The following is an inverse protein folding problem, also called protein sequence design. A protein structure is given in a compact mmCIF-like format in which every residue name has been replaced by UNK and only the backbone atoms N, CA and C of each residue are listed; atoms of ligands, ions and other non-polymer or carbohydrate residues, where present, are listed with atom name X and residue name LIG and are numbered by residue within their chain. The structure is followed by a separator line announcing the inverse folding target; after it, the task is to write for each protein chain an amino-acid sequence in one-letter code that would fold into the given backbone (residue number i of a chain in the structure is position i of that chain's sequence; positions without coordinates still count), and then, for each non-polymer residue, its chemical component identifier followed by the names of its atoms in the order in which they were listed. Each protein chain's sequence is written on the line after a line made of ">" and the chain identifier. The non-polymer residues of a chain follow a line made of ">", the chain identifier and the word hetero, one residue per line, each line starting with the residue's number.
data_IF_811464592162
#
_entry.id   IF_811464592162
#
_cell.length_a   1.000
_cell.length_b   1.000
_cell.length_c   1.000
_cell.angle_alpha   90.00
_cell.angle_beta   90.00
_cell.angle_gamma   90.00
#
_symmetry.space_group_name_H-M   'P 1'
#
loop_
_entity.id
_entity.type
_entity.pdbx_description
1 polymer ?
#
# COMPACT_ATOMS: atom_id res chain seq x y z
N UNK A 1 -6.65 -14.81 51.64
CA UNK A 1 -7.91 -13.90 51.59
C UNK A 1 -7.73 -12.43 51.50
N UNK A 2 -8.46 -12.24 49.88
CA UNK A 2 -8.24 -10.68 49.98
C UNK A 2 -7.25 -9.00 50.27
N UNK A 3 -6.86 -9.04 48.78
CA UNK A 3 -6.35 -8.01 48.31
C UNK A 3 -6.60 -6.55 49.06
N UNK A 4 -6.00 -5.97 48.61
CA UNK A 4 -6.35 -4.28 49.56
C UNK A 4 -4.94 -3.53 48.43
N UNK A 5 -5.63 -2.56 47.16
CA UNK A 5 -4.95 -1.94 45.98
C UNK A 5 -5.15 -0.43 47.11
N UNK A 6 -3.75 0.07 46.59
CA UNK A 6 -3.52 1.86 46.41
C UNK A 6 -3.05 2.11 45.19
N UNK A 7 -4.82 2.66 44.67
CA UNK A 7 -4.34 3.36 43.29
C UNK A 7 -4.01 5.00 43.62
N UNK A 8 -2.99 4.90 42.62
CA UNK A 8 -2.38 6.67 42.24
C UNK A 8 -3.43 7.18 41.68
N UNK A 9 -3.55 8.71 42.03
CA UNK A 9 -4.84 9.20 41.79
C UNK A 9 -4.87 9.38 40.24
N UNK A 10 -6.62 8.81 39.92
CA UNK A 10 -7.28 9.49 38.70
C UNK A 10 -7.24 10.99 38.89
N UNK A 11 -7.29 11.87 37.86
CA UNK A 11 -7.44 13.25 37.95
C UNK A 11 -8.92 13.11 37.25
N UNK A 12 -9.72 13.71 37.87
CA UNK A 12 -11.02 13.94 37.48
C UNK A 12 -11.71 14.56 36.34
N UNK A 13 -12.42 13.95 35.33
CA UNK A 13 -12.94 15.14 34.64
C UNK A 13 -12.76 16.26 33.94
N UNK A 14 -13.25 16.73 34.93
CA UNK A 14 -12.63 18.21 35.05
C UNK A 14 -11.40 18.82 34.56
N UNK A 15 -10.50 17.63 34.65
CA UNK A 15 -8.76 18.38 33.81
C UNK A 15 -8.79 18.40 32.45
N UNK A 16 -9.72 17.10 31.85
CA UNK A 16 -9.74 17.12 30.43
C UNK A 16 -11.11 18.86 30.41
N UNK A 17 -11.62 18.80 31.07
CA UNK A 17 -12.47 19.54 30.77
C UNK A 17 -12.17 21.31 30.85
N UNK A 18 -11.07 21.53 31.69
CA UNK A 18 -9.99 23.11 32.08
C UNK A 18 -9.52 23.12 30.70
N UNK A 19 -8.37 21.94 30.57
CA UNK A 19 -7.41 21.91 29.48
C UNK A 19 -7.78 22.47 28.11
N UNK A 20 -9.08 21.77 27.99
CA UNK A 20 -9.36 21.88 26.62
C UNK A 20 -10.51 23.09 26.67
N UNK A 21 -10.83 23.32 27.49
CA UNK A 21 -11.49 24.75 27.62
C UNK A 21 -11.30 26.14 27.43
N UNK A 22 -9.60 25.92 27.34
CA UNK A 22 -8.79 27.04 26.95
C UNK A 22 -8.60 27.66 25.97
N UNK A 23 -9.88 28.50 25.49
CA UNK A 23 -9.56 28.91 24.12
C UNK A 23 -7.67 29.84 24.07
N UNK A 24 -7.20 30.49 24.48
CA UNK A 24 -5.89 30.93 24.73
C UNK A 24 -4.97 29.61 24.18
N UNK A 25 -4.85 28.34 24.60
CA UNK A 25 -4.00 27.89 24.65
C UNK A 25 -4.02 27.18 22.99
N UNK A 26 -5.44 27.47 22.28
CA UNK A 26 -5.63 26.85 21.14
C UNK A 26 -5.71 28.34 20.26
N UNK A 27 -5.79 29.45 20.19
CA UNK A 27 -5.72 30.16 19.85
C UNK A 27 -4.24 30.99 19.27
N UNK A 28 -3.51 30.67 20.84
CA UNK A 28 -1.70 30.97 20.38
C UNK A 28 -0.67 29.82 19.31
N UNK A 29 -1.65 28.64 19.32
CA UNK A 29 -1.07 27.65 18.54
C UNK A 29 -1.27 27.72 16.99
N UNK A 30 -2.78 28.44 16.97
CA UNK A 30 -3.10 29.28 15.76
C UNK A 30 -2.20 30.02 14.90
N UNK A 31 -2.25 31.51 16.05
CA UNK A 31 -1.30 32.74 15.66
C UNK A 31 0.28 31.97 15.47
N UNK A 32 0.48 31.26 16.06
CA UNK A 32 1.64 30.48 15.64
C UNK A 32 2.51 29.90 14.11
N UNK A 33 1.15 29.15 14.19
CA UNK A 33 1.24 28.32 12.45
C UNK A 33 1.33 29.69 11.18
N UNK A 34 0.49 30.69 11.61
CA UNK A 34 0.54 31.91 10.91
C UNK A 34 2.05 32.67 10.49
N UNK A 35 2.50 32.35 11.77
CA UNK A 35 3.93 33.11 12.37
C UNK A 35 4.92 32.25 11.96
N UNK A 36 5.42 30.93 11.57
CA UNK A 36 6.19 30.15 11.27
C UNK A 36 6.70 29.51 12.68
N UNK A 37 6.11 29.24 13.96
CA UNK A 37 6.57 28.51 15.30
C UNK A 37 6.66 27.30 14.71
N UNK A 38 7.67 26.42 14.74
CA UNK A 38 7.70 24.96 14.14
C UNK A 38 7.54 24.19 15.48
N UNK A 39 7.79 24.92 16.85
CA UNK A 39 8.12 23.82 17.98
C UNK A 39 7.05 23.89 18.51
N UNK A 40 6.43 24.83 19.17
CA UNK A 40 5.11 24.47 19.69
C UNK A 40 3.76 23.53 18.83
N UNK A 41 4.28 23.56 17.84
CA UNK A 41 3.13 22.71 16.58
C UNK A 41 3.19 20.65 16.87
N UNK A 42 4.55 21.11 16.78
CA UNK A 42 4.91 19.47 16.98
C UNK A 42 4.63 19.08 18.58
N UNK A 43 4.56 19.63 19.54
CA UNK A 43 4.46 19.38 21.18
C UNK A 43 3.17 19.34 20.96
N UNK A 44 1.99 19.87 20.53
CA UNK A 44 0.60 20.04 20.83
C UNK A 44 0.19 18.96 19.56
N UNK A 45 0.84 18.84 18.69
CA UNK A 45 0.38 17.28 18.04
C UNK A 45 0.73 15.91 18.63
N UNK A 46 2.02 16.09 19.79
CA UNK A 46 2.65 14.92 19.89
C UNK A 46 1.34 14.95 21.40
N UNK A 47 0.58 15.87 22.11
CA UNK A 47 -0.06 15.63 23.50
C UNK A 47 -1.26 15.19 22.67
N UNK A 48 -2.00 15.71 22.17
CA UNK A 48 -3.40 14.85 20.78
C UNK A 48 -3.26 13.30 20.67
N UNK A 49 -1.73 13.38 20.64
CA UNK A 49 -1.64 11.61 19.95
C UNK A 49 -1.60 10.82 21.43
N UNK A 50 -0.85 11.20 21.99
CA UNK A 50 -0.60 10.84 23.62
C UNK A 50 -1.74 10.86 24.40
N UNK A 51 -3.04 11.95 24.48
CA UNK A 51 -4.44 11.84 25.09
C UNK A 51 -5.15 10.78 24.55
N UNK A 52 -5.11 11.02 22.83
CA UNK A 52 -5.73 9.44 21.71
C UNK A 52 -5.60 8.38 22.42
N UNK A 53 -4.77 8.15 22.56
CA UNK A 53 -4.30 7.01 23.16
C UNK A 53 -4.55 6.29 24.66
N UNK A 54 -5.20 7.15 25.30
CA UNK A 54 -5.49 6.94 26.64
C UNK A 54 -7.18 7.44 26.69
N UNK A 55 -7.54 8.30 25.83
CA UNK A 55 -9.01 8.37 25.78
C UNK A 55 -9.19 8.47 24.28
N UNK A 56 -9.43 7.47 23.23
CA UNK A 56 -9.69 7.30 22.28
C UNK A 56 -11.48 7.66 21.66
N UNK A 57 -11.69 7.22 22.98
CA UNK A 57 -13.58 7.83 22.82
C UNK A 57 -13.86 8.86 23.17
N UNK A 58 -13.46 9.51 24.00
CA UNK A 58 -14.08 10.84 24.08
C UNK A 58 -13.11 11.82 23.64
N UNK A 59 -11.87 11.38 22.95
CA UNK A 59 -11.52 12.12 21.88
C UNK A 59 -12.59 12.38 20.46
N UNK A 60 -13.00 11.09 20.18
CA UNK A 60 -13.91 10.75 19.17
C UNK A 60 -15.21 11.47 19.06
N UNK A 61 -15.24 11.79 19.99
CA UNK A 61 -16.68 12.11 20.46
C UNK A 61 -16.82 13.93 20.13
N UNK A 62 -15.39 14.55 20.96
CA UNK A 62 -15.12 15.91 21.28
C UNK A 62 -14.72 16.07 19.71
N UNK A 63 -14.03 15.80 19.13
CA UNK A 63 -13.08 16.67 17.77
C UNK A 63 -14.61 16.68 16.48
N UNK A 64 -15.00 15.64 16.04
CA UNK A 64 -15.89 15.26 15.08
C UNK A 64 -17.22 16.51 15.64
N UNK A 65 -17.73 16.85 17.27
CA UNK A 65 -18.56 17.17 17.61
C UNK A 65 -18.43 18.76 17.32
N UNK A 66 -17.05 19.54 17.44
CA UNK A 66 -16.90 21.02 17.51
C UNK A 66 -16.62 21.18 15.72
N UNK A 67 -16.24 19.87 14.91
CA UNK A 67 -16.18 20.51 13.64
C UNK A 67 -17.93 20.97 12.73
N UNK A 68 -18.59 19.94 14.17
CA UNK A 68 -20.01 19.90 13.31
C UNK A 68 -21.17 21.25 13.96
N UNK A 69 -20.52 21.74 14.88
CA UNK A 69 -21.13 23.23 15.58
C UNK A 69 -20.83 24.65 15.04
N UNK A 70 -20.12 24.41 13.56
CA UNK A 70 -19.95 25.82 12.67
C UNK A 70 -21.33 25.94 12.31
N UNK A 71 -21.93 25.52 11.76
CA UNK A 71 -23.15 25.74 11.37
C UNK A 71 -24.10 26.79 12.05
N UNK A 72 -24.28 26.47 13.53
CA UNK A 72 -25.52 26.71 14.21
C UNK A 72 -25.08 27.75 14.85
N UNK A 73 -23.77 28.08 14.61
CA UNK A 73 -23.66 29.91 15.35
C UNK A 73 -22.62 31.01 14.85
N UNK A 74 -22.40 30.55 12.84
CA UNK A 74 -21.66 31.68 12.24
C UNK A 74 -20.55 32.72 12.55
N UNK A 75 -20.54 32.90 13.95
CA UNK A 75 -20.12 34.03 14.38
C UNK A 75 -19.08 34.19 15.98
N UNK A 76 -19.45 33.03 16.37
CA UNK A 76 -18.72 32.82 17.97
C UNK A 76 -17.69 31.62 17.74
N UNK A 77 -17.89 30.44 17.34
CA UNK A 77 -16.72 29.51 17.74
C UNK A 77 -15.54 29.22 16.09
N UNK A 78 -15.70 29.87 15.12
CA UNK A 78 -14.88 30.01 14.17
C UNK A 78 -13.44 29.36 14.50
N UNK A 79 -12.59 29.94 15.67
CA UNK A 79 -10.86 29.39 15.84
C UNK A 79 -11.24 27.78 16.36
N UNK A 80 -12.41 27.52 17.12
CA UNK A 80 -12.38 25.97 17.68
C UNK A 80 -12.98 25.22 16.24
N UNK A 81 -13.79 25.35 15.49
CA UNK A 81 -13.52 24.59 14.49
C UNK A 81 -12.71 24.40 13.89
N UNK A 82 -11.51 25.64 13.31
CA UNK A 82 -10.61 25.31 12.11
C UNK A 82 -9.46 24.95 13.22
N UNK A 83 -9.49 25.04 14.61
CA UNK A 83 -8.48 24.22 15.61
C UNK A 83 -8.60 22.90 15.51
N UNK A 84 -10.15 22.55 15.44
CA UNK A 84 -10.54 20.79 15.65
C UNK A 84 -10.12 20.16 14.19
N UNK A 85 -10.67 21.03 13.16
CA UNK A 85 -9.88 20.49 11.93
C UNK A 85 -8.21 19.86 11.61
N UNK A 86 -7.50 21.36 11.87
CA UNK A 86 -6.59 21.41 11.85
C UNK A 86 -6.08 19.67 12.80
N UNK A 87 -6.26 19.68 13.99
CA UNK A 87 -6.22 18.45 14.85
C UNK A 87 -6.70 16.96 14.58
N UNK A 88 -8.01 16.94 13.49
CA UNK A 88 -8.68 15.54 13.50
C UNK A 88 -8.18 15.14 11.74
N UNK A 89 -6.93 15.42 11.30
CA UNK A 89 -6.17 14.39 10.51
C UNK A 89 -4.66 14.09 11.05
N UNK A 90 -4.93 14.20 12.50
CA UNK A 90 -3.57 13.10 12.57
C UNK A 90 -3.98 11.96 13.90
N UNK A 91 -5.29 11.93 15.04
CA UNK A 91 -6.06 10.91 15.46
C UNK A 91 -6.37 10.28 13.67
N UNK A 92 -6.73 10.19 13.18
CA UNK A 92 -7.26 9.57 11.48
C UNK A 92 -6.58 8.30 11.10
N UNK A 93 -5.07 8.62 11.00
CA UNK A 93 -4.19 7.46 11.05
C UNK A 93 -3.95 6.62 12.42
N UNK A 94 -3.98 7.06 13.19
CA UNK A 94 -3.53 6.41 14.16
C UNK A 94 -4.34 5.70 15.15
N UNK A 95 -5.80 6.34 15.38
CA UNK A 95 -6.77 5.61 16.28
C UNK A 95 -7.68 4.44 14.96
N UNK A 96 -6.93 4.05 14.01
CA UNK A 96 -7.70 3.71 12.85
C UNK A 96 -8.76 2.52 13.28
N UNK A 97 -8.00 1.58 13.73
CA UNK A 97 -8.88 0.43 14.95
C UNK A 97 -10.12 0.72 15.34
N UNK A 98 -9.61 1.38 16.34
CA UNK A 98 -10.95 2.22 17.47
C UNK A 98 -11.84 3.10 16.71
N UNK A 99 -11.69 3.82 15.33
CA UNK A 99 -12.22 4.75 15.15
C UNK A 99 -13.56 4.64 13.45
N UNK A 100 -12.39 3.13 12.68
CA UNK A 100 -13.16 2.66 11.71
C UNK A 100 -14.03 1.72 12.25
N UNK A 101 -14.61 1.37 13.28
CA UNK A 101 -15.64 1.04 13.60
C UNK A 101 -16.70 1.98 13.99
N UNK A 102 -16.89 3.15 13.68
CA UNK A 102 -17.39 4.30 13.78
C UNK A 102 -17.76 5.27 13.01
N UNK A 103 -17.21 4.58 11.81
CA UNK A 103 -16.73 5.75 10.35
C UNK A 103 -18.11 6.58 10.29
N UNK A 104 -19.03 6.43 10.74
CA UNK A 104 -20.26 7.69 10.14
C UNK A 104 -19.34 9.06 10.63
N UNK A 105 -19.04 9.40 11.60
CA UNK A 105 -19.11 10.51 12.40
C UNK A 105 -17.83 11.48 11.89
N UNK A 106 -16.90 11.15 11.93
CA UNK A 106 -15.54 11.56 10.95
C UNK A 106 -15.85 12.55 9.76
N UNK A 107 -16.33 11.11 8.99
CA UNK A 107 -17.25 11.72 7.28
C UNK A 107 -17.79 13.06 7.87
N UNK A 108 -19.58 12.60 8.71
CA UNK A 108 -20.35 13.42 8.42
C UNK A 108 -19.90 14.85 9.25
N UNK A 109 -18.77 14.73 10.15
CA UNK A 109 -18.16 16.02 10.53
C UNK A 109 -17.61 16.82 9.62
N UNK A 110 -16.82 16.27 8.59
CA UNK A 110 -15.81 17.13 7.30
C UNK A 110 -17.27 17.58 6.37
N UNK A 111 -17.86 16.36 6.30
CA UNK A 111 -18.64 17.10 5.39
C UNK A 111 -19.81 18.45 5.35
N UNK A 112 -19.85 19.05 6.38
CA UNK A 112 -20.38 20.49 6.34
C UNK A 112 -19.82 21.29 6.21
N UNK A 113 -18.60 21.06 6.30
CA UNK A 113 -17.36 21.86 5.65
C UNK A 113 -17.17 22.34 4.53
N UNK A 114 -17.35 21.27 3.79
CA UNK A 114 -16.98 21.71 1.94
C UNK A 114 -18.07 22.76 1.32
N UNK A 115 -18.90 23.47 1.97
CA UNK A 115 -19.22 24.75 0.89
C UNK A 115 -18.49 25.93 1.63
N UNK A 116 -17.11 25.66 2.83
CA UNK A 116 -16.91 26.84 3.51
C UNK A 116 -15.70 28.21 2.37
N UNK A 117 -15.61 29.17 2.47
CA UNK A 117 -15.28 30.02 1.92
C UNK A 117 -14.22 30.59 2.40
N UNK A 118 -13.91 30.44 3.66
CA UNK A 118 -12.56 30.83 4.17
C UNK A 118 -11.64 30.14 3.80
N UNK A 119 -10.15 30.44 2.71
CA UNK A 119 -9.14 30.16 2.54
C UNK A 119 -8.62 28.99 3.48
N UNK A 120 -8.04 29.80 4.74
CA UNK A 120 -7.85 28.71 5.74
C UNK A 120 -8.43 27.43 5.88
N UNK A 121 -9.42 27.36 6.04
CA UNK A 121 -10.45 26.56 6.12
C UNK A 121 -10.36 25.37 4.84
N UNK A 122 -10.35 26.08 4.05
CA UNK A 122 -10.32 25.07 3.03
C UNK A 122 -8.97 24.31 2.89
N UNK A 123 -7.70 25.21 3.44
CA UNK A 123 -6.70 24.42 3.44
C UNK A 123 -6.72 23.27 4.11
N UNK A 124 -6.98 23.44 5.39
CA UNK A 124 -7.12 22.34 6.53
C UNK A 124 -8.17 21.24 6.05
N UNK A 125 -9.34 21.60 5.53
CA UNK A 125 -10.45 20.52 5.02
C UNK A 125 -9.52 20.03 3.87
N UNK A 126 -8.90 20.11 3.00
CA UNK A 126 -8.53 19.30 2.18
C UNK A 126 -7.19 18.72 2.60
N UNK A 127 -6.53 19.31 3.80
CA UNK A 127 -5.30 18.45 3.89
C UNK A 127 -6.35 17.32 4.83
N UNK A 128 -7.09 17.57 5.45
CA UNK A 128 -8.19 16.73 6.54
C UNK A 128 -8.60 15.15 5.64
N UNK A 129 -9.03 15.58 4.35
CA UNK A 129 -9.77 14.87 3.70
C UNK A 129 -8.88 13.97 2.52
N UNK A 130 -7.87 14.23 2.45
CA UNK A 130 -6.79 13.29 1.92
C UNK A 130 -5.98 12.73 2.92
N UNK A 131 -6.11 12.47 4.25
CA UNK A 131 -5.82 11.95 5.02
C UNK A 131 -6.70 11.11 5.48
N UNK A 132 -8.32 11.39 5.74
CA UNK A 132 -8.98 10.50 5.10
C UNK A 132 -9.41 9.55 4.25
N UNK A 133 -9.24 10.10 3.03
CA UNK A 133 -8.88 9.09 1.95
C UNK A 133 -7.63 8.28 1.63
N UNK A 134 -6.48 8.46 2.37
CA UNK A 134 -5.28 7.64 2.72
C UNK A 134 -5.61 6.52 3.48
N UNK A 135 -6.61 6.29 4.50
CA UNK A 135 -6.91 5.65 5.77
C UNK A 135 -8.31 4.65 5.13
N UNK A 136 -8.42 5.17 4.08
CA UNK A 136 -10.37 4.58 3.60
C UNK A 136 -11.31 4.72 4.24
N UNK A 137 -11.10 6.16 5.13
CA UNK A 137 -12.65 6.36 5.39
C UNK A 137 -13.73 7.15 4.26
N UNK A 138 -13.15 7.33 3.32
CA UNK A 138 -13.68 8.12 2.32
C UNK A 138 -14.19 6.76 1.33
N UNK A 139 -15.50 5.83 1.71
CA UNK A 139 -16.01 5.11 0.79
C UNK A 139 -17.42 5.35 0.44
N UNK A 140 -17.60 4.53 -0.77
CA UNK A 140 -18.75 5.27 -1.78
C UNK A 140 -19.16 6.59 -2.03
N UNK A 141 -20.47 6.78 -1.52
CA UNK A 141 -21.24 8.34 -1.97
C UNK A 141 -20.65 9.43 -1.79
N UNK A 142 -20.29 9.24 -0.46
CA UNK A 142 -19.51 9.81 0.43
C UNK A 142 -18.42 10.35 0.24
N UNK A 143 -17.40 9.61 -0.50
CA UNK A 143 -16.26 10.22 -0.85
C UNK A 143 -16.20 11.05 -2.30
N UNK A 144 -17.20 11.16 -2.89
CA UNK A 144 -17.41 11.66 -4.12
C UNK A 144 -17.89 13.19 -3.79
N UNK A 145 -18.22 13.36 -3.22
CA UNK A 145 -18.60 14.69 -2.50
C UNK A 145 -17.31 15.71 -2.40
N UNK A 146 -16.62 14.52 -1.26
CA UNK A 146 -15.08 14.78 -0.98
C UNK A 146 -14.04 14.81 -2.46
N UNK A 147 -14.17 14.44 -3.22
CA UNK A 147 -13.58 14.25 -4.41
C UNK A 147 -13.74 16.05 -5.27
N UNK A 148 -15.05 15.71 -5.27
CA UNK A 148 -15.78 16.95 -6.07
C UNK A 148 -15.15 18.23 -4.98
N UNK A 149 -15.42 18.33 -4.17
CA UNK A 149 -14.83 19.17 -3.56
C UNK A 149 -13.30 19.57 -3.45
N UNK A 150 -12.14 18.68 -3.88
CA UNK A 150 -10.79 18.75 -3.94
C UNK A 150 -10.56 19.25 -5.74
N UNK A 151 -11.20 19.09 -6.35
CA UNK A 151 -11.32 18.92 -7.69
C UNK A 151 -11.39 20.68 -8.14
N UNK A 152 -13.00 21.01 -7.19
CA UNK A 152 -13.09 22.72 -7.79
C UNK A 152 -12.07 23.21 -6.67
N UNK A 153 -11.36 23.04 -5.55
CA UNK A 153 -10.56 23.61 -5.14
C UNK A 153 -9.04 23.80 -5.44
N UNK A 154 -8.80 22.85 -6.35
CA UNK A 154 -6.77 22.64 -6.71
C UNK A 154 -7.36 23.11 -8.66
N UNK A 155 -8.61 23.52 -8.89
CA UNK A 155 -8.46 23.87 -10.41
C UNK A 155 -8.12 25.05 -10.48
N UNK A 156 -6.91 25.24 -11.28
CA UNK A 156 -5.83 26.17 -11.15
C UNK A 156 -6.73 27.50 -12.31
N UNK A 157 -7.77 28.48 -12.17
CA UNK A 157 -8.27 28.95 -13.31
C UNK A 157 -7.30 29.84 -13.89
N UNK A 158 -7.55 29.93 -15.13
CA UNK A 158 -6.38 30.31 -16.24
C UNK A 158 -5.72 32.06 -15.90
N UNK A 159 -5.89 32.88 -14.86
CA UNK A 159 -5.62 33.64 -14.69
C UNK A 159 -4.32 33.35 -13.43
N UNK A 160 -3.96 32.27 -13.23
CA UNK A 160 -2.82 31.46 -12.07
C UNK A 160 -2.43 31.65 -13.40
N UNK A 161 -2.35 30.82 -14.48
CA UNK A 161 -1.10 30.65 -15.55
C UNK A 161 -0.17 31.84 -15.90
N UNK A 162 -0.99 32.49 -16.14
CA UNK A 162 -0.37 34.05 -16.56
C UNK A 162 0.49 34.82 -15.64
N UNK A 163 -0.08 34.24 -14.46
CA UNK A 163 1.36 34.93 -13.12
C UNK A 163 2.10 34.18 -12.76
N UNK A 164 2.53 32.65 -13.28
CA UNK A 164 3.72 31.89 -12.86
C UNK A 164 5.05 32.60 -14.22
N UNK A 165 4.65 33.33 -15.57
CA UNK A 165 5.50 33.50 -16.28
C UNK A 165 6.40 34.58 -15.99
N UNK A 166 5.53 35.66 -15.36
CA UNK A 166 6.20 37.05 -14.97
C UNK A 166 6.46 37.28 -13.24
N UNK A 167 7.36 36.93 -12.35
CA UNK A 167 7.57 37.91 -11.74
C UNK A 167 9.11 37.11 -11.08
N UNK A 168 10.31 37.53 -11.03
CA UNK A 168 11.39 38.13 -10.19
C UNK A 168 10.78 39.58 -9.69
N UNK A 169 10.79 39.59 -8.28
CA UNK A 169 10.93 41.42 -7.90
C UNK A 169 9.01 41.77 -7.61
N UNK A 170 8.99 41.50 -6.03
CA UNK A 170 8.69 43.37 -4.99
C UNK A 170 7.37 43.76 -5.69
N UNK A 171 6.91 43.80 -4.32
CA UNK A 171 5.81 44.86 -3.33
C UNK A 171 4.81 44.96 -3.87
N UNK A 172 4.12 45.04 -2.47
CA UNK A 172 2.59 45.41 -1.84
C UNK A 172 1.94 46.34 -2.37
N UNK A 173 0.46 45.80 -2.66
CA UNK A 173 -0.52 46.71 -2.14
C UNK A 173 -1.89 47.15 -2.81
N UNK A 174 -2.77 46.47 -2.20
CA UNK A 174 -4.11 47.35 -2.64
C UNK A 174 -5.65 46.93 -2.41
N UNK A 175 -6.17 47.03 -1.95
CA UNK A 175 -7.77 45.95 -2.38
C UNK A 175 -8.65 46.68 -3.49
N UNK A 176 -8.96 45.26 -4.46
CA UNK A 176 -10.60 45.56 -4.87
C UNK A 176 -11.57 44.27 -4.95
N UNK A 177 -12.49 44.32 -4.34
CA UNK A 177 -13.55 43.14 -4.63
C UNK A 177 -14.38 43.22 -5.37
N UNK A 178 -15.21 42.34 -6.47
CA UNK A 178 -15.67 42.65 -7.24
C UNK A 178 -16.95 41.11 -7.15
N UNK A 179 -17.84 40.82 -7.02
CA UNK A 179 -18.87 39.72 -6.92
C UNK A 179 -19.04 39.50 -8.10
N UNK A 180 -18.78 38.15 -8.23
CA UNK A 180 -19.72 37.23 -9.84
C UNK A 180 -20.81 36.96 -9.33
N UNK A 181 -21.57 37.14 -9.85
CA UNK A 181 -22.99 35.91 -10.25
C UNK A 181 -22.86 35.21 -11.21
N UNK A 182 -23.22 33.75 -10.77
CA UNK A 182 -23.67 32.86 -12.15
C UNK A 182 -25.54 32.71 -12.16
N UNK A 183 -25.48 32.96 -13.71
CA UNK A 183 -26.64 32.77 -13.99
C UNK A 183 -27.34 31.41 -14.13
N UNK A 184 -28.65 30.52 -13.94
CA UNK A 184 -28.61 29.36 -13.75
C UNK A 184 -29.27 29.48 -15.55
N UNK A 185 -28.04 28.83 -16.13
CA UNK A 185 -28.28 27.55 -17.48
C UNK A 185 -28.51 26.40 -17.25
N UNK A 186 -29.59 26.12 -17.88
CA UNK A 186 -30.44 24.85 -17.58
C UNK A 186 -29.53 23.96 -19.02
N UNK A 187 -28.94 23.22 -18.79
CA UNK A 187 -27.95 22.24 -20.12
C UNK A 187 -27.95 21.06 -19.86
N UNK A 188 -29.37 20.19 -21.30
CA UNK A 188 -29.49 19.26 -21.33
C UNK A 188 -28.18 18.34 -21.26
N UNK A 189 -28.02 16.75 -20.08
CA UNK A 189 -27.02 15.92 -19.97
C UNK A 189 -26.93 15.29 -21.15
N UNK A 190 -26.29 15.76 -21.96
CA UNK A 190 -26.61 14.85 -23.03
C UNK A 190 -24.92 13.88 -22.67
N UNK A 191 -24.87 12.58 -22.28
CA UNK A 191 -24.41 11.71 -21.29
C UNK A 191 -23.53 11.46 -22.26
N UNK A 192 -21.90 11.99 -22.09
CA UNK A 192 -20.99 11.84 -22.62
C UNK A 192 -20.63 11.06 -21.24
N UNK A 193 -20.68 9.52 -21.33
CA UNK A 193 -19.58 8.44 -20.96
C UNK A 193 -17.91 9.36 -20.82
N UNK A 194 -17.73 10.69 -20.31
CA UNK A 194 -16.51 10.30 -20.08
C UNK A 194 -15.67 8.99 -19.58
N UNK A 195 -15.14 8.30 -20.15
CA UNK A 195 -14.73 6.80 -19.82
C UNK A 195 -13.84 7.89 -18.87
N UNK A 196 -13.32 8.21 -17.51
CA UNK A 196 -12.26 8.12 -17.49
C UNK A 196 -11.30 7.22 -16.82
N UNK A 197 -10.02 7.14 -17.78
CA UNK A 197 -9.22 6.49 -17.67
C UNK A 197 -8.43 7.00 -16.45
N UNK A 198 -9.21 5.69 -15.60
CA UNK A 198 -8.78 5.39 -13.99
C UNK A 198 -7.63 5.44 -14.01
N UNK A 199 -6.70 6.17 -13.10
CA UNK A 199 -5.25 5.84 -12.77
C UNK A 199 -5.45 4.43 -12.48
N UNK A 200 -5.17 3.72 -13.51
CA UNK A 200 -5.15 1.98 -13.36
C UNK A 200 -3.84 1.61 -11.52
N UNK A 201 -4.78 1.07 -11.20
CA UNK A 201 -3.61 0.64 -9.93
C UNK A 201 -3.29 -0.48 -10.39
N UNK A 202 -2.10 -0.64 -11.11
CA UNK A 202 -1.25 -1.88 -11.36
C UNK A 202 -1.84 -3.15 -10.47
N UNK A 203 -1.99 -4.07 -11.40
CA UNK A 203 -2.51 -5.27 -11.05
C UNK A 203 -1.91 -6.16 -11.07
N UNK A 204 -1.70 -7.33 -10.52
CA UNK A 204 -0.58 -8.91 -10.69
C UNK A 204 -2.08 -9.84 -10.62
N UNK A 205 -2.23 -10.14 -12.16
CA UNK A 205 -3.16 -10.97 -12.44
C UNK A 205 -2.53 -13.03 -12.34
N UNK A 206 -2.93 -13.26 -11.87
CA UNK A 206 -2.56 -14.76 -11.83
C UNK A 206 -3.25 -15.74 -12.32
N UNK A 207 -2.90 -16.12 -13.69
CA UNK A 207 -3.25 -17.37 -14.09
C UNK A 207 -2.74 -19.07 -14.25
N UNK A 208 -3.90 -19.65 -13.85
CA UNK A 208 -3.68 -21.12 -14.00
C UNK A 208 -4.14 -21.91 -14.98
N UNK A 209 -2.82 -22.23 -15.85
CA UNK A 209 -3.10 -22.93 -17.23
C UNK A 209 -2.35 -24.39 -17.22
N UNK A 210 -1.88 -24.94 -15.66
CA UNK A 210 -1.55 -26.59 -15.08
C UNK A 210 -3.03 -26.97 -15.17
N UNK A 211 -2.65 -28.50 -15.08
CA UNK A 211 -3.80 -29.46 -15.50
C UNK A 211 -4.17 -30.10 -13.75
N UNK A 212 -3.55 -29.09 -13.15
CA UNK A 212 -3.97 -29.41 -11.82
C UNK A 212 -4.13 -27.72 -10.58
N UNK A 213 -4.83 -27.82 -9.86
CA UNK A 213 -5.24 -26.90 -8.97
C UNK A 213 -3.63 -26.06 -8.52
N UNK A 214 -3.22 -25.00 -8.02
CA UNK A 214 -2.27 -24.42 -8.13
C UNK A 214 -2.83 -23.38 -6.40
N UNK A 215 -1.71 -23.35 -5.68
CA UNK A 215 -2.26 -22.12 -4.40
C UNK A 215 -0.94 -21.08 -4.24
N UNK A 216 -1.78 -20.16 -5.38
CA UNK A 216 -0.96 -18.99 -5.22
C UNK A 216 -0.67 -18.38 -3.78
N UNK A 217 0.78 -18.00 -3.42
CA UNK A 217 0.98 -17.10 -2.55
C UNK A 217 1.90 -15.88 -2.69
N UNK A 218 2.01 -15.13 -1.43
CA UNK A 218 2.28 -13.45 -2.13
C UNK A 218 3.11 -13.30 -0.52
N UNK A 219 4.34 -12.49 -0.71
CA UNK A 219 5.25 -12.06 0.52
C UNK A 219 5.36 -10.68 -0.12
N UNK A 220 4.91 -9.63 0.73
CA UNK A 220 5.89 -8.44 0.79
C UNK A 220 7.07 -8.11 1.47
N UNK A 221 8.26 -7.74 1.13
CA UNK A 221 9.30 -8.21 1.32
C UNK A 221 9.54 -6.69 2.50
N UNK A 222 10.69 -6.51 3.38
CA UNK A 222 11.06 -5.36 4.38
C UNK A 222 10.20 -5.42 5.26
N UNK A 223 9.45 -6.80 5.92
CA UNK A 223 8.21 -7.08 6.51
C UNK A 223 7.23 -5.31 6.66
N UNK A 224 7.42 -5.30 5.28
CA UNK A 224 5.96 -3.74 4.89
C UNK A 224 4.96 -4.75 4.50
N UNK A 225 3.49 -3.93 4.73
CA UNK A 225 2.24 -4.39 4.81
C UNK A 225 2.07 -5.37 3.95
N UNK A 226 0.97 -6.54 4.16
CA UNK A 226 0.96 -7.50 2.99
C UNK A 226 -0.01 -6.99 2.09
N UNK A 227 0.03 -8.07 0.71
CA UNK A 227 -0.90 -7.42 0.13
C UNK A 227 -2.36 -7.62 0.84
N UNK A 228 -3.45 -7.28 -0.12
CA UNK A 228 -4.65 -7.28 0.34
C UNK A 228 -5.45 -9.51 0.55
N UNK A 229 -4.42 -10.07 -0.10
CA UNK A 229 -4.54 -11.49 0.17
C UNK A 229 -2.79 -11.88 0.05
N UNK A 230 -2.30 -12.95 1.07
CA UNK A 230 -1.26 -13.70 1.10
C UNK A 230 -1.21 -15.08 0.81
N UNK A 231 -2.43 -16.07 0.33
CA UNK A 231 -2.87 -16.74 -0.59
C UNK A 231 -4.14 -17.62 -0.83
N UNK A 232 -4.00 -18.07 -1.84
CA UNK A 232 -5.38 -18.29 -2.32
C UNK A 232 -5.29 -19.65 -2.91
N UNK A 233 -6.84 -20.16 -3.31
CA UNK A 233 -6.85 -20.96 -3.95
C UNK A 233 -6.92 -20.61 -5.86
N UNK A 234 -6.00 -21.27 -6.86
CA UNK A 234 -6.72 -21.00 -8.06
C UNK A 234 -6.30 -22.83 -8.96
N UNK A 235 -7.95 -22.96 -9.86
CA UNK A 235 -8.17 -24.17 -10.34
C UNK A 235 -7.76 -24.00 -11.45
N UNK A 236 -7.53 -24.96 -12.20
CA UNK A 236 -7.19 -25.45 -13.69
C UNK A 236 -8.05 -23.77 -14.58
N UNK A 237 -7.36 -23.24 -15.27
CA UNK A 237 -8.19 -22.09 -16.57
C UNK A 237 -8.27 -21.21 -15.97
N UNK A 238 -8.39 -21.00 -14.34
CA UNK A 238 -8.85 -20.29 -13.47
C UNK A 238 -7.67 -18.91 -13.64
N UNK A 239 -8.12 -17.71 -13.66
CA UNK A 239 -7.39 -16.29 -13.34
C UNK A 239 -7.82 -15.54 -12.08
N UNK A 240 -7.02 -15.02 -10.99
CA UNK A 240 -7.64 -13.96 -9.86
C UNK A 240 -6.39 -12.34 -9.57
N UNK A 241 -6.73 -11.34 -10.03
CA UNK A 241 -6.07 -10.54 -10.01
C UNK A 241 -6.33 -9.56 -8.48
N UNK A 242 -4.75 -9.50 -8.12
CA UNK A 242 -4.43 -8.76 -6.60
C UNK A 242 -3.67 -7.45 -6.98
N UNK A 243 -4.56 -6.44 -6.34
CA UNK A 243 -3.49 -4.82 -6.72
C UNK A 243 -2.27 -5.10 -6.06
N UNK A 244 -1.52 -4.29 -7.01
CA UNK A 244 0.16 -3.83 -6.03
C UNK A 244 0.29 -2.57 -6.44
N UNK A 245 0.37 -2.10 -5.06
CA UNK A 245 0.43 -0.87 -4.71
C UNK A 245 2.27 -0.28 -5.11
N UNK A 246 2.46 0.93 -5.36
CA UNK A 246 3.41 1.38 -5.79
C UNK A 246 3.97 2.69 -4.72
N UNK A 247 5.22 2.39 -3.84
CA UNK A 247 6.48 1.39 -4.33
C UNK A 247 6.41 -0.02 -3.44
N UNK A 248 6.67 -1.02 -4.55
CA UNK A 248 6.27 -2.48 -3.57
C UNK A 248 7.10 -3.25 -4.01
N UNK A 249 8.06 -3.70 -3.19
CA UNK A 249 8.74 -5.24 -3.80
C UNK A 249 8.81 -6.14 -2.63
N UNK A 250 8.92 -7.78 -3.07
CA UNK A 250 7.96 -8.78 -2.70
C UNK A 250 8.36 -10.01 -3.73
N UNK A 251 7.68 -10.96 -3.42
CA UNK A 251 7.48 -12.34 -4.23
C UNK A 251 6.28 -12.95 -4.01
N UNK A 252 6.09 -13.55 -5.47
CA UNK A 252 5.13 -14.65 -5.72
C UNK A 252 5.90 -16.24 -5.94
N UNK A 253 4.80 -16.74 -5.53
CA UNK A 253 4.64 -18.60 -5.78
C UNK A 253 3.67 -19.47 -5.62
N UNK A 254 4.00 -20.52 -6.86
CA UNK A 254 2.94 -21.63 -6.68
C UNK A 254 3.11 -22.25 -5.25
N UNK A 255 2.13 -22.85 -4.46
CA UNK A 255 2.19 -24.15 -3.86
C UNK A 255 0.94 -25.35 -4.68
N UNK A 256 1.88 -26.59 -4.47
CA UNK A 256 1.14 -27.32 -5.26
C UNK A 256 0.91 -29.10 -4.11
N UNK A 257 -0.65 -30.02 -4.33
CA UNK A 257 -0.45 -31.17 -3.79
C UNK A 257 -0.83 -30.57 -2.48
N UNK A 258 -1.54 -29.42 -2.04
CA UNK A 258 -2.15 -28.76 -0.72
C UNK A 258 -3.67 -29.43 -0.59
N UNK A 259 -3.76 -29.98 0.81
CA UNK A 259 -4.62 -30.67 1.45
C UNK A 259 -4.96 -29.75 2.78
N UNK A 260 -6.37 -29.47 3.66
CA UNK A 260 -6.97 -29.54 4.37
C UNK A 260 -7.08 -30.68 5.47
N UNK A 261 -6.40 -31.09 6.50
CA UNK A 261 -6.30 -32.42 7.57
C UNK A 261 -7.02 -31.58 8.54
N UNK A 262 -8.10 -31.51 9.05
CA UNK A 262 -8.78 -31.18 10.15
C UNK A 262 -8.79 -29.80 10.41
N UNK A 263 -8.66 -28.71 9.75
CA UNK A 263 -8.32 -27.15 9.54
C UNK A 263 -6.79 -26.87 9.96
N UNK A 264 -6.01 -27.76 9.31
CA UNK A 264 -4.56 -27.08 9.04
C UNK A 264 -4.11 -27.92 7.72
N UNK A 265 -3.82 -26.45 7.40
CA UNK A 265 -3.51 -26.19 5.68
C UNK A 265 -2.27 -26.64 5.65
N UNK A 266 -1.80 -27.26 4.69
CA UNK A 266 -1.02 -27.87 4.14
C UNK A 266 -0.49 -28.51 2.69
N UNK A 267 0.64 -28.18 2.24
CA UNK A 267 1.12 -28.30 0.30
C UNK A 267 2.33 -29.13 0.67
N UNK A 268 2.88 -30.15 -0.10
CA UNK A 268 3.81 -30.93 -0.81
C UNK A 268 4.83 -29.96 -0.94
N UNK A 269 4.36 -28.61 -1.79
CA UNK A 269 6.03 -28.57 -2.75
C UNK A 269 5.66 -26.87 -1.94
N UNK A 270 6.63 -25.73 -2.04
CA UNK A 270 6.42 -24.34 -1.40
C UNK A 270 5.57 -24.19 -0.14
N UNK A 271 5.32 -24.82 0.78
CA UNK A 271 4.23 -24.19 1.64
C UNK A 271 4.88 -23.46 2.49
N UNK A 272 4.29 -22.67 3.20
CA UNK A 272 4.62 -21.55 3.78
C UNK A 272 4.00 -21.77 5.20
N UNK A 273 3.97 -22.64 6.13
CA UNK A 273 3.57 -23.39 7.86
C UNK A 273 2.61 -22.17 8.27
N UNK A 274 1.78 -21.62 7.37
CA UNK A 274 1.09 -20.98 8.51
C UNK A 274 0.07 -21.74 9.04
N UNK A 275 -0.24 -23.32 8.68
CA UNK A 275 -1.73 -24.21 8.54
C UNK A 275 -3.01 -23.53 8.02
N UNK A 276 -2.92 -22.50 7.47
CA UNK A 276 -3.96 -21.93 6.73
C UNK A 276 -3.65 -21.71 4.75
N UNK A 277 -4.80 -21.54 4.48
CA UNK A 277 -4.37 -21.23 2.39
C UNK A 277 -3.63 -20.01 2.49
N UNK A 278 -4.13 -18.42 3.67
CA UNK A 278 -3.68 -17.32 3.71
C UNK A 278 -2.19 -17.53 4.18
N UNK A 279 -1.15 -17.35 3.43
CA UNK A 279 0.28 -17.25 4.09
C UNK A 279 0.89 -16.02 5.40
N UNK A 280 0.20 -15.44 5.46
CA UNK A 280 0.54 -14.90 6.86
C UNK A 280 1.69 -13.36 6.76
N UNK A 281 2.42 -13.55 5.92
CA UNK A 281 3.44 -12.70 6.10
C UNK A 281 4.46 -14.12 5.72
N UNK A 282 4.75 -15.18 5.84
CA UNK A 282 5.67 -16.18 5.89
C UNK A 282 5.93 -16.80 4.14
N UNK A 283 7.33 -16.56 4.23
CA UNK A 283 7.74 -17.55 3.10
C UNK A 283 7.27 -18.70 2.71
N UNK A 284 7.68 -19.20 1.52
CA UNK A 284 7.20 -20.71 1.26
C UNK A 284 8.41 -21.01 1.28
N UNK A 285 8.43 -22.76 1.98
CA UNK A 285 9.68 -23.52 2.00
C UNK A 285 10.21 -23.75 0.85
N UNK A 286 11.82 -23.58 0.48
CA UNK A 286 12.05 -24.38 -0.97
C UNK A 286 12.34 -25.33 -1.02
N UNK A 287 12.06 -26.35 -2.17
CA UNK A 287 12.24 -25.77 -3.28
C UNK A 287 11.31 -25.28 -4.04
N UNK A 288 11.15 -23.79 -4.31
CA UNK A 288 10.19 -23.29 -4.89
C UNK A 288 10.43 -21.88 -5.85
N UNK A 289 9.55 -22.21 -6.98
CA UNK A 289 10.10 -20.98 -8.50
C UNK A 289 9.23 -19.79 -7.67
N UNK A 290 10.10 -18.92 -8.02
CA UNK A 290 9.47 -17.45 -7.70
C UNK A 290 9.61 -16.47 -9.19
N UNK A 291 8.16 -15.61 -8.42
CA UNK A 291 8.33 -14.53 -9.71
C UNK A 291 8.56 -13.27 -8.53
N UNK A 292 9.54 -12.57 -8.54
CA UNK A 292 9.88 -11.42 -7.58
C UNK A 292 9.90 -10.00 -8.72
N UNK A 293 9.17 -9.27 -8.02
CA UNK A 293 8.40 -7.93 -8.83
C UNK A 293 9.21 -6.73 -7.37
N UNK A 294 10.10 -5.99 -8.07
CA UNK A 294 9.96 -4.59 -7.27
C UNK A 294 9.78 -3.45 -8.14
N UNK A 295 8.49 -2.44 -8.07
CA UNK A 295 8.02 -1.15 -8.54
C UNK A 295 8.34 -0.37 -7.74
N UNK A 296 8.68 0.78 -8.61
CA UNK A 296 9.45 2.16 -8.97
C UNK A 296 8.15 3.22 -8.20
N UNK A 297 8.69 4.07 -7.21
CA UNK A 297 7.55 5.31 -7.09
C UNK A 297 7.55 6.02 -8.55
N UNK A 298 6.41 6.73 -8.24
CA UNK A 298 6.46 8.14 -9.67
C UNK A 298 6.76 7.92 -11.06
N UNK A 299 5.87 6.24 -11.31
CA UNK A 299 5.89 5.90 -12.88
C UNK A 299 7.51 5.60 -13.36
N UNK A 300 8.54 5.38 -12.04
CA UNK A 300 10.07 5.15 -12.34
C UNK A 300 10.09 3.69 -13.04
N UNK A 301 11.26 3.06 -13.20
CA UNK A 301 11.44 2.00 -13.57
C UNK A 301 11.49 0.75 -12.45
N UNK A 302 10.49 -0.54 -12.98
CA UNK A 302 10.24 -1.42 -12.25
C UNK A 302 11.51 -2.92 -12.83
N UNK A 303 11.29 -3.72 -11.27
CA UNK A 303 12.59 -4.61 -11.56
C UNK A 303 11.59 -5.96 -11.50
N UNK A 304 11.85 -6.87 -12.56
CA UNK A 304 11.27 -8.43 -12.40
C UNK A 304 11.70 -9.19 -12.52
N UNK A 305 11.55 -10.61 -12.35
CA UNK A 305 12.08 -12.04 -13.24
C UNK A 305 11.29 -13.25 -12.36
N UNK A 306 11.78 -14.04 -13.08
CA UNK A 306 11.46 -15.10 -12.42
C UNK A 306 12.71 -15.97 -11.95
N UNK A 307 12.63 -16.55 -10.78
CA UNK A 307 13.74 -17.30 -10.21
C UNK A 307 13.79 -18.38 -10.17
N UNK A 308 15.09 -19.02 -9.83
CA UNK A 308 15.54 -20.73 -9.44
C UNK A 308 16.27 -20.57 -8.42
N UNK A 309 16.59 -19.65 -7.62
CA UNK A 309 17.75 -19.54 -6.58
C UNK A 309 17.54 -20.44 -5.48
N UNK A 310 16.10 -20.12 -5.26
CA UNK A 310 15.49 -21.28 -4.19
C UNK A 310 14.76 -22.23 -4.76
N UNK A 311 15.26 -22.86 -6.08
CA UNK A 311 14.88 -24.19 -6.62
C UNK A 311 13.64 -23.96 -7.68
N UNK A 312 13.34 -25.21 -7.96
CA UNK A 312 11.91 -25.05 -8.56
C UNK A 312 10.69 -26.21 -8.19
N UNK A 313 9.65 -25.69 -8.41
CA UNK A 313 8.50 -26.65 -8.33
C UNK A 313 7.34 -27.12 -9.38
N UNK A 314 7.11 -25.63 -10.06
CA UNK A 314 6.25 -25.24 -10.60
C UNK A 314 6.89 -24.51 -12.21
N UNK A 315 6.03 -24.72 -13.13
CA UNK A 315 6.51 -23.61 -14.49
C UNK A 315 5.92 -22.28 -14.23
N UNK A 316 7.18 -21.43 -14.41
CA UNK A 316 6.43 -19.66 -14.02
C UNK A 316 6.78 -18.83 -15.10
N UNK A 317 5.79 -17.84 -15.54
CA UNK A 317 6.42 -16.47 -15.93
C UNK A 317 6.01 -15.35 -15.53
N UNK A 318 6.23 -14.35 -15.65
CA UNK A 318 5.89 -13.26 -15.21
C UNK A 318 6.00 -12.04 -16.70
N UNK A 319 4.71 -11.61 -17.27
CA UNK A 319 4.87 -10.76 -18.57
C UNK A 319 4.53 -9.70 -17.76
N UNK A 320 4.30 -8.30 -18.63
CA UNK A 320 3.90 -6.89 -18.33
C UNK A 320 2.40 -6.46 -19.77
N UNK A 321 1.69 -6.44 -18.98
CA UNK A 321 0.80 -5.22 -19.72
C UNK A 321 0.89 -3.90 -19.57
N UNK A 322 0.83 -3.57 -20.44
CA UNK A 322 1.46 -1.87 -20.79
C UNK A 322 2.56 -1.61 -20.29
N UNK A 323 3.02 -0.12 -19.74
CA UNK A 323 4.47 0.27 -19.38
C UNK A 323 4.98 0.84 -20.89
N UNK A 324 6.34 1.01 -20.29
CA UNK A 324 7.45 1.51 -21.46
C UNK A 324 8.45 1.08 -21.40
N UNK A 325 9.34 0.57 -22.30
CA UNK A 325 10.94 0.30 -22.39
C UNK A 325 10.64 -1.12 -22.47
N UNK A 326 11.97 -1.81 -22.51
CA UNK A 326 12.41 -3.34 -22.50
C UNK A 326 10.75 -4.68 -22.59
N UNK A 327 10.27 -4.66 -21.26
CA UNK A 327 8.97 -4.64 -21.09
C UNK A 327 8.81 -6.44 -21.20
N UNK A 328 10.01 -6.84 -21.40
CA UNK A 328 10.31 -8.53 -22.16
C UNK A 328 9.44 -9.42 -20.91
N UNK A 329 9.26 -10.38 -21.40
CA UNK A 329 8.52 -11.76 -20.60
C UNK A 329 9.65 -12.61 -19.73
N UNK A 330 9.54 -12.60 -18.63
CA UNK A 330 10.82 -13.88 -18.10
C UNK A 330 9.84 -15.13 -17.76
N UNK A 331 10.63 -15.85 -18.24
CA UNK A 331 10.04 -17.17 -18.19
C UNK A 331 10.60 -18.32 -17.75
N UNK A 332 10.50 -19.66 -17.01
CA UNK A 332 10.68 -21.04 -17.11
C UNK A 332 9.95 -21.83 -17.23
N UNK A 333 9.57 -22.14 -18.68
CA UNK A 333 8.45 -22.86 -18.97
C UNK A 333 8.53 -24.44 -19.15
N UNK A 334 10.01 -24.90 -19.12
CA UNK A 334 10.49 -26.15 -19.35
C UNK A 334 10.17 -26.55 -17.57
N UNK A 335 9.34 -28.59 -18.13
CA UNK A 335 9.60 -29.05 -16.76
C UNK A 335 11.10 -29.09 -15.88
N UNK A 336 11.43 -28.71 -15.00
CA UNK A 336 12.84 -28.72 -14.64
C UNK A 336 12.89 -30.03 -13.74
N UNK A 337 11.45 -30.70 -13.29
CA UNK A 337 11.50 -31.86 -12.17
C UNK A 337 12.07 -33.39 -13.35
N UNK A 338 11.83 -32.93 -14.38
CA UNK A 338 11.88 -34.00 -15.86
C UNK A 338 13.41 -34.20 -15.90
N UNK A 339 14.26 -32.87 -15.62
CA UNK A 339 15.58 -33.01 -15.87
C UNK A 339 16.60 -32.93 -14.55
N UNK A 340 15.74 -32.94 -13.32
CA UNK A 340 16.28 -32.37 -11.86
C UNK A 340 17.64 -33.38 -11.76
N UNK A 341 18.71 -33.38 -11.31
CA UNK A 341 19.85 -34.54 -11.07
C UNK A 341 19.15 -34.92 -9.73
N UNK A 342 19.50 -36.48 -9.39
CA UNK A 342 19.12 -37.04 -8.23
C UNK A 342 19.68 -36.37 -7.22
N UNK A 343 20.87 -35.98 -6.56
CA UNK A 343 21.25 -35.49 -5.91
C UNK A 343 20.34 -33.74 -5.33
N UNK A 344 19.54 -33.49 -6.21
CA UNK A 344 18.81 -32.16 -6.04
C UNK A 344 17.23 -32.46 -6.21
N UNK A 345 16.99 -33.45 -6.10
CA UNK A 345 15.34 -34.35 -6.40
C UNK A 345 14.57 -34.21 -4.83
N UNK A 346 13.52 -33.85 -5.25
CA UNK A 346 12.43 -33.92 -3.79
C UNK A 346 11.68 -34.54 -4.63
N UNK A 347 11.16 -35.95 -3.80
CA UNK A 347 10.23 -37.10 -4.51
C UNK A 347 8.39 -36.74 -3.66
N UNK A 348 7.80 -37.09 -4.48
CA UNK A 348 6.37 -37.47 -3.93
C UNK A 348 6.52 -38.42 -3.13
N UNK A 349 4.85 -38.70 -2.63
CA UNK A 349 4.97 -40.34 -2.01
C UNK A 349 4.65 -41.30 -2.84
N UNK A 350 4.61 -40.95 -4.01
CA UNK A 350 4.44 -41.87 -5.55
C UNK A 350 6.02 -42.32 -5.96
N UNK A 351 6.94 -41.90 -5.27
CA UNK A 351 8.15 -41.69 -6.11
C UNK A 351 8.58 -40.79 -7.16
N UNK A 352 7.19 -40.08 -7.79
CA UNK A 352 7.91 -39.41 -8.46
C UNK A 352 8.66 -37.60 -7.72
N UNK A 353 9.33 -37.43 -8.67
CA UNK A 353 9.95 -35.69 -8.37
C UNK A 353 8.79 -35.12 -8.93
N UNK A 354 8.50 -34.06 -7.41
CA UNK A 354 7.29 -33.49 -7.39
C UNK A 354 8.39 -31.70 -7.10
N UNK A 355 9.45 -31.57 -6.79
CA UNK A 355 10.22 -30.72 -7.53
C UNK A 355 11.82 -30.36 -7.48
N UNK A 356 12.25 -29.70 -7.99
CA UNK A 356 14.24 -29.56 -7.96
C UNK A 356 14.75 -28.83 -6.67
N UNK A 357 15.34 -29.14 -5.76
CA UNK A 357 16.29 -28.38 -5.66
C UNK A 357 17.22 -27.29 -5.78
N UNK A 358 17.56 -26.34 -5.71
CA UNK A 358 18.81 -25.60 -5.99
C UNK A 358 20.31 -26.10 -5.27
N UNK A 359 21.32 -26.33 -5.95
CA UNK A 359 22.26 -26.70 -5.09
C UNK A 359 22.46 -25.27 -3.76
N UNK A 360 21.84 -24.41 -3.74
CA UNK A 360 22.26 -23.70 -2.57
C UNK A 360 21.40 -24.30 -1.18
N UNK A 361 20.15 -24.67 -1.97
CA UNK A 361 19.16 -25.37 -0.28
C UNK A 361 19.88 -27.06 -0.36
N UNK A 362 20.24 -27.42 -1.45
CA UNK A 362 20.52 -28.92 -0.97
C UNK A 362 22.05 -29.14 -0.39
N UNK A 363 23.10 -28.34 -0.34
CA UNK A 363 24.18 -28.29 -0.26
C UNK A 363 24.39 -27.09 0.81
N UNK A 364 24.27 -26.46 0.94
CA UNK A 364 24.28 -25.22 1.91
C UNK A 364 25.78 -24.54 1.88
N UNK A 365 26.96 -24.52 0.54
CA UNK A 365 28.30 -24.36 0.79
C UNK A 365 28.31 -22.86 0.06
N UNK A 366 29.28 -22.28 0.70
CA UNK A 366 29.11 -20.74 0.15
C UNK A 366 29.23 -20.47 -1.35
N UNK A 367 29.93 -21.29 -2.23
CA UNK A 367 30.38 -21.22 -3.71
C UNK A 367 28.87 -21.40 -4.12
N UNK A 368 27.66 -22.00 -3.65
CA UNK A 368 26.50 -22.36 -4.43
C UNK A 368 25.61 -21.40 -3.64
N UNK A 369 25.92 -20.69 -2.14
CA UNK A 369 24.96 -19.72 -2.06
C UNK A 369 25.32 -18.18 -1.65
N UNK A 370 26.63 -18.15 -2.24
CA UNK A 370 27.15 -16.75 -2.36
C UNK A 370 27.03 -15.87 -0.84
N UNK A 371 27.10 -16.24 -0.06
CA UNK A 371 26.88 -15.50 1.37
C UNK A 371 28.71 -14.63 1.25
N UNK A 372 28.51 -13.83 1.73
CA UNK A 372 29.21 -12.51 2.11
C UNK A 372 30.80 -13.26 2.75
N UNK A 373 32.19 -12.94 1.85
CA UNK A 373 32.74 -12.54 1.02
C UNK A 373 32.48 -12.52 -0.34
N UNK A 374 31.45 -13.64 -0.77
CA UNK A 374 31.62 -13.95 -1.98
C UNK A 374 29.70 -13.26 -2.52
N UNK A 375 29.46 -12.66 -1.75
CA UNK A 375 28.69 -11.63 -2.22
C UNK A 375 28.48 -10.46 -3.57
N UNK A 376 29.17 -10.72 -4.73
CA UNK A 376 29.83 -10.69 -5.78
C UNK A 376 29.99 -11.28 -6.74
N UNK A 377 29.33 -10.79 -7.83
CA UNK A 377 29.14 -11.68 -9.54
C UNK A 377 30.81 -12.43 -9.39
N UNK A 378 31.38 -11.18 -9.44
CA UNK A 378 33.17 -11.90 -9.31
C UNK A 378 33.77 -13.34 -9.01
N UNK A 379 32.97 -12.95 -7.60
CA UNK A 379 33.28 -14.44 -6.80
C UNK A 379 32.30 -15.26 -6.23
N UNK A 380 31.05 -15.24 -6.99
CA UNK A 380 30.44 -16.44 -6.90
C UNK A 380 29.77 -16.53 -8.68
N UNK A 381 31.01 -17.51 -9.27
CA UNK A 381 30.60 -17.67 -10.70
C UNK A 381 29.86 -18.63 -10.93
N UNK A 382 29.38 -19.17 -12.03
CA UNK A 382 27.72 -20.48 -12.45
C UNK A 382 28.54 -21.57 -12.20
N UNK A 383 27.94 -22.39 -11.93
CA UNK A 383 28.60 -23.62 -11.46
C UNK A 383 27.60 -24.80 -12.20
N UNK A 384 28.13 -25.89 -12.56
CA UNK A 384 27.48 -27.11 -13.24
C UNK A 384 25.99 -27.00 -12.43
N UNK A 385 25.46 -27.00 -11.75
CA UNK A 385 24.24 -27.15 -11.20
C UNK A 385 23.66 -25.57 -11.57
N UNK A 386 24.02 -24.48 -11.20
CA UNK A 386 23.08 -23.32 -11.87
C UNK A 386 22.59 -23.30 -12.87
N UNK A 387 23.96 -23.92 -14.30
CA UNK A 387 24.02 -24.19 -15.79
C UNK A 387 23.07 -25.15 -15.75
N UNK A 388 22.58 -26.10 -15.24
CA UNK A 388 20.97 -27.04 -15.30
C UNK A 388 20.37 -25.77 -15.47
N UNK A 389 19.71 -25.03 -14.80
CA UNK A 389 18.63 -24.00 -14.70
C UNK A 389 18.81 -23.50 -15.90
N UNK A 390 19.85 -22.67 -15.67
CA UNK A 390 19.89 -21.90 -17.21
C UNK A 390 19.85 -22.53 -18.50
N UNK A 391 20.23 -23.62 -18.61
CA UNK A 391 20.34 -24.17 -19.83
C UNK A 391 18.67 -24.65 -20.04
N UNK A 392 17.80 -25.01 -19.22
CA UNK A 392 16.04 -25.00 -19.26
C UNK A 392 15.17 -24.17 -19.42
N UNK A 393 15.95 -22.71 -18.75
CA UNK A 393 15.31 -21.47 -18.29
C UNK A 393 16.08 -20.31 -18.33
N UNK A 394 16.54 -20.06 -19.71
CA UNK A 394 17.51 -19.33 -19.84
C UNK A 394 17.11 -17.48 -19.74
N UNK A 395 15.99 -17.32 -19.60
CA UNK A 395 14.73 -16.31 -19.12
C UNK A 395 14.87 -15.98 -17.63
N UNK A 396 15.13 -16.71 -16.75
CA UNK A 396 14.82 -16.68 -15.40
C UNK A 396 16.15 -17.03 -15.10
N UNK A 397 16.43 -16.40 -13.05
CA UNK A 397 17.70 -16.32 -12.46
C UNK A 397 17.78 -17.84 -11.99
N UNK A 398 18.99 -18.52 -12.66
CA UNK A 398 19.51 -19.45 -12.66
C UNK A 398 20.24 -19.93 -10.92
N UNK A 399 20.99 -18.40 -10.71
CA UNK A 399 21.74 -18.24 -9.10
C UNK A 399 21.69 -17.02 -8.97
N UNK A 400 22.11 -16.73 -7.36
CA UNK A 400 22.28 -15.42 -7.05
C UNK A 400 22.79 -14.30 -7.43
N UNK A 401 23.76 -14.23 -8.64
CA UNK A 401 24.54 -13.35 -9.42
C UNK A 401 23.94 -13.23 -10.94
N UNK A 402 22.65 -13.72 -11.35
CA UNK A 402 22.36 -14.40 -13.26
C UNK A 402 22.30 -12.88 -13.37
N UNK A 403 22.76 -11.75 -13.38
CA UNK A 403 22.49 -10.89 -13.80
C UNK A 403 22.22 -10.59 -15.35
N UNK A 404 22.55 -11.31 -16.27
CA UNK A 404 22.86 -10.67 -17.73
C UNK A 404 21.83 -10.69 -18.44
N UNK A 405 20.97 -11.37 -18.68
CA UNK A 405 19.86 -11.89 -19.17
C UNK A 405 18.41 -12.19 -18.07
N UNK A 406 18.65 -12.30 -16.83
CA UNK A 406 17.46 -12.29 -15.96
C UNK A 406 16.63 -11.53 -15.30
N UNK A 407 17.86 -10.20 -15.70
CA UNK A 407 16.78 -8.89 -14.92
C UNK A 407 15.86 -8.42 -15.69
N UNK A 408 14.72 -7.94 -15.76
CA UNK A 408 13.70 -7.24 -16.81
C UNK A 408 13.29 -6.39 -16.41
N UNK A 409 13.37 -5.62 -16.91
CA UNK A 409 12.63 -3.84 -16.71
C UNK A 409 11.62 -3.36 -17.62
N UNK A 410 10.60 -2.59 -16.69
CA UNK A 410 9.73 -2.57 -17.29
C UNK A 410 9.14 -0.40 -16.74
N UNK A 411 8.58 0.81 -17.06
CA UNK A 411 8.36 1.84 -16.77
C UNK A 411 6.88 2.31 -17.13
N UNK A 412 6.60 2.78 -16.17
CA UNK A 412 5.35 4.00 -16.69
C UNK A 412 4.20 2.44 -16.07
N UNK A 413 4.23 1.99 -14.46
CA UNK A 413 3.52 1.28 -13.66
C UNK A 413 2.40 0.41 -14.40
N UNK A 414 3.22 -0.39 -15.32
CA UNK A 414 2.81 -1.35 -15.92
C UNK A 414 1.72 -2.23 -14.73
N UNK A 415 0.79 -3.21 -15.64
CA UNK A 415 0.13 -4.12 -14.55
C UNK A 415 0.91 -5.43 -15.09
N UNK A 416 0.81 -6.82 -13.98
CA UNK A 416 1.57 -8.26 -14.29
C UNK A 416 0.50 -9.28 -14.91
N UNK A 417 1.38 -10.28 -15.45
CA UNK A 417 0.50 -11.29 -15.75
C UNK A 417 1.36 -12.21 -15.11
N UNK A 418 1.33 -12.99 -13.97
CA UNK A 418 2.08 -14.42 -13.78
C UNK A 418 1.21 -15.85 -14.20
N UNK A 419 1.69 -16.76 -15.11
CA UNK A 419 1.32 -17.56 -15.50
C UNK A 419 1.16 -18.82 -14.86
N UNK A 420 1.40 -20.20 -14.30
CA UNK A 420 1.39 -21.33 -13.80
C UNK A 420 1.30 -22.28 -14.97
N UNK A 421 2.67 -22.91 -15.36
CA UNK A 421 2.20 -23.90 -16.93
C UNK A 421 2.32 -22.69 -18.17
N UNK A 422 3.27 -21.78 -18.12
CA UNK A 422 3.05 -20.73 -19.32
C UNK A 422 2.32 -21.59 -20.98
#
# INVERSE_FOLDING_TARGET
>A
MASSSSGSPTPAPEAVQVLVSNPVLVLDCCSAVSRGGRRTYNEVQRWFLRVGLVYPEDLFIYVPSKCKYHLKSRLKEEPLTFGALCVLKHPLPRLSEAWHSKTPSPVEAVKFLLDEQNLGFRMALSESIVVMASHCYLVGPSGELFVEYLVRNCALTDQYRSNLGMSKEVSASGNAYVPFQYKRLEGVVVSRFLVYDGTHAATVTFTNKCTYTVWPATLTGDKKPQLSTTGFELRTGANRAVDLPAPWSGRFWGRTGCSDNNGRFTCTTADCGSGQVECNGNGGAPPATLVEITTAENNGQDYYDVSLVDGFNVPMSVSTQGGTGECKTSSCPADVNANCPAELQMKGADGNVIACKSACEQFKEDKYCCPPPNDKPEKCPPTDYSMIFEKLCPQAYSYAFDDKNSTFTCSNRPSYEITFCP
#
